data_IF_820710510001
#
_entry.id   IF_820710510001
#
_cell.length_a   1.000
_cell.length_b   1.000
_cell.length_c   1.000
_cell.angle_alpha   90.00
_cell.angle_beta   90.00
_cell.angle_gamma   90.00
#
_symmetry.space_group_name_H-M   'P 1'
#
loop_
_entity.id
_entity.type
_entity.pdbx_description
1 polymer ?
#
# COMPACT_ATOMS: atom_id res chain seq x y z
N UNK A 1 -1.55 23.01 6.20
CA UNK A 1 -2.59 21.97 5.12
C UNK A 1 -2.59 20.51 5.57
N UNK A 2 -3.55 19.68 5.62
CA UNK A 2 -3.06 18.39 5.69
C UNK A 2 -2.90 17.48 4.54
N UNK A 3 -1.44 17.58 4.06
CA UNK A 3 -1.02 16.77 3.47
C UNK A 3 -2.50 15.75 2.62
N UNK A 4 -2.63 15.74 1.86
CA UNK A 4 -3.81 14.65 0.94
C UNK A 4 -3.28 13.65 0.45
N UNK A 5 -3.64 12.54 0.93
CA UNK A 5 -3.23 11.14 0.30
C UNK A 5 -3.46 10.97 -1.47
N UNK A 6 -2.29 10.77 -1.98
CA UNK A 6 -2.34 10.95 -3.97
C UNK A 6 -2.24 9.49 -3.75
N UNK A 7 -2.58 8.75 -4.99
CA UNK A 7 -2.45 7.57 -4.87
C UNK A 7 -2.08 7.49 -6.15
N UNK A 8 -1.07 6.64 -7.01
CA UNK A 8 -0.59 6.63 -7.95
C UNK A 8 -0.78 5.13 -8.48
N UNK A 9 -1.22 4.62 -9.96
CA UNK A 9 -1.08 3.39 -10.37
C UNK A 9 0.41 3.61 -11.28
N UNK A 10 0.93 2.46 -10.71
CA UNK A 10 2.45 2.01 -11.34
C UNK A 10 2.09 1.00 -12.46
N UNK A 11 1.28 -0.14 -11.54
CA UNK A 11 0.55 -1.29 -12.83
C UNK A 11 -0.45 -1.61 -12.53
N UNK A 12 -0.79 -2.49 -13.59
CA UNK A 12 -2.33 -3.55 -13.03
C UNK A 12 -2.16 -3.81 -11.16
N UNK A 13 -1.11 -4.27 -11.01
CA UNK A 13 -0.91 -5.17 -9.64
C UNK A 13 0.02 -4.36 -8.58
N UNK A 14 0.48 -3.12 -9.06
CA UNK A 14 1.15 -2.23 -8.06
C UNK A 14 1.08 -1.15 -8.07
N UNK A 15 0.49 -0.44 -7.24
CA UNK A 15 -0.07 1.10 -6.52
C UNK A 15 0.90 1.32 -5.29
N UNK A 16 0.71 2.93 -5.22
CA UNK A 16 1.33 3.84 -4.36
C UNK A 16 0.57 5.09 -3.92
N UNK A 17 0.40 4.69 -2.50
CA UNK A 17 -0.09 5.72 -1.90
C UNK A 17 1.06 6.72 -1.11
N UNK A 18 0.81 8.01 -1.28
CA UNK A 18 1.94 9.34 -1.04
C UNK A 18 1.03 10.41 -0.29
N UNK A 19 2.06 11.03 1.20
CA UNK A 19 1.28 11.59 1.89
C UNK A 19 2.11 12.51 2.52
N UNK A 20 2.33 13.49 2.28
CA UNK A 20 4.03 14.32 2.03
C UNK A 20 5.76 13.17 2.02
N UNK A 21 6.14 13.36 3.27
CA UNK A 21 7.44 12.18 3.21
C UNK A 21 6.69 10.64 3.52
N UNK A 22 5.74 10.34 3.95
CA UNK A 22 5.15 9.21 3.68
C UNK A 22 4.60 8.08 2.72
N UNK A 23 5.31 7.06 2.03
CA UNK A 23 5.16 6.45 1.13
C UNK A 23 5.07 4.92 1.59
N UNK A 24 3.44 4.69 0.80
CA UNK A 24 3.24 2.87 0.71
C UNK A 24 3.26 2.42 -0.28
N UNK A 25 3.70 1.23 -0.51
CA UNK A 25 3.46 0.90 -1.86
C UNK A 25 2.37 -0.75 -1.71
N UNK A 26 1.29 -0.72 -2.61
CA UNK A 26 0.93 -1.86 -2.40
C UNK A 26 1.04 -2.74 -3.89
N UNK A 27 1.79 -3.94 -3.60
CA UNK A 27 1.92 -5.41 -4.64
C UNK A 27 1.52 -6.22 -4.44
N UNK A 28 0.78 -6.96 -5.70
CA UNK A 28 0.35 -8.48 -5.77
C UNK A 28 1.32 -8.94 -6.06
N UNK A 29 1.52 -10.21 -4.79
CA UNK A 29 2.62 -11.05 -5.33
C UNK A 29 1.95 -12.32 -5.74
N UNK A 30 2.03 -12.75 -6.93
CA UNK A 30 1.39 -14.03 -7.44
C UNK A 30 2.29 -15.66 -7.29
N UNK A 31 1.68 -16.13 -6.26
CA UNK A 31 2.28 -17.32 -5.68
C UNK A 31 1.08 -18.54 -6.03
N UNK A 32 0.57 -18.36 -7.05
CA UNK A 32 -0.61 -19.26 -6.91
C UNK A 32 -1.94 -19.44 -5.90
N UNK A 33 -1.96 -20.58 -4.97
CA UNK A 33 -2.83 -20.31 -3.36
C UNK A 33 -2.56 -19.38 -2.76
N UNK A 34 -1.24 -19.20 -2.94
CA UNK A 34 -0.23 -17.83 -1.70
C UNK A 34 -0.60 -16.74 -2.45
N UNK A 35 -1.33 -16.49 -3.02
CA UNK A 35 -1.39 -14.85 -3.78
C UNK A 35 -1.79 -13.83 -3.07
N UNK A 36 -1.45 -12.91 -2.69
CA UNK A 36 -1.65 -11.86 -2.08
C UNK A 36 -1.01 -10.58 -2.17
N UNK A 37 -1.56 -9.40 -1.76
CA UNK A 37 -1.19 -8.39 -1.97
C UNK A 37 -0.73 -7.55 -0.96
N UNK A 38 0.79 -7.51 -0.60
CA UNK A 38 1.75 -7.07 0.04
C UNK A 38 1.69 -5.49 -0.09
N UNK A 39 2.03 -4.91 1.77
CA UNK A 39 2.05 -3.96 1.54
C UNK A 39 3.51 -3.48 2.37
N UNK A 40 3.67 -2.21 1.86
CA UNK A 40 5.48 -1.65 1.92
C UNK A 40 5.18 -0.24 2.18
N UNK A 41 5.33 -0.47 3.47
CA UNK A 41 6.08 1.35 3.96
C UNK A 41 7.65 1.76 3.95
N UNK A 42 7.80 2.42 3.09
CA UNK A 42 9.72 2.90 3.75
C UNK A 42 10.12 1.82 3.12
N UNK A 43 9.62 0.76 1.99
CA UNK A 43 10.26 -0.55 1.70
C UNK A 43 10.34 -1.23 2.51
N UNK A 44 9.88 -1.89 3.34
CA UNK A 44 9.92 -2.97 4.39
C UNK A 44 8.78 -3.12 4.38
N UNK A 45 8.41 -4.36 3.92
CA UNK A 45 7.21 -5.62 4.42
C UNK A 45 6.31 -4.96 5.69
N UNK A 46 5.33 -4.56 5.42
CA UNK A 46 4.48 -3.81 6.95
C UNK A 46 3.64 -5.73 7.22
N UNK A 47 3.01 -6.04 5.83
CA UNK A 47 2.42 -7.03 6.42
C UNK A 47 1.90 -7.85 4.58
N UNK A 48 1.20 -9.01 4.53
CA UNK A 48 0.17 -9.36 3.46
C UNK A 48 -1.08 -9.57 3.67
N UNK A 49 -2.27 -8.91 2.70
CA UNK A 49 -3.82 -9.27 2.82
C UNK A 49 -4.06 -10.44 1.39
N UNK A 50 -5.00 -11.03 1.80
CA UNK A 50 -5.49 -11.75 0.38
C UNK A 50 -6.74 -10.79 -0.52
N UNK A 51 -7.44 -10.21 0.17
CA UNK A 51 -7.79 -8.93 -0.42
C UNK A 51 -7.01 -7.27 -0.65
N UNK A 52 -7.07 -7.11 -2.17
CA UNK A 52 -7.03 -5.83 -2.55
C UNK A 52 -7.60 -4.47 -1.36
N UNK A 53 -8.76 -4.28 -1.47
CA UNK A 53 -9.01 -4.08 -0.19
C UNK A 53 -8.88 -3.19 1.12
N UNK A 54 -8.62 -4.70 1.57
CA UNK A 54 -7.93 -4.53 2.61
C UNK A 54 -6.47 -3.74 2.74
N UNK A 55 -5.47 -4.60 2.12
CA UNK A 55 -4.20 -4.04 1.65
C UNK A 55 -4.55 -2.41 1.06
N UNK A 56 -5.62 -1.94 0.83
CA UNK A 56 -6.09 -0.22 0.20
C UNK A 56 -6.39 0.52 1.54
N UNK A 57 -6.69 0.18 2.51
CA UNK A 57 -7.71 0.27 3.65
C UNK A 57 -6.19 0.71 4.21
N UNK A 58 -5.36 -0.39 4.94
CA UNK A 58 -4.62 -0.52 5.59
C UNK A 58 -2.99 0.60 5.21
N UNK A 59 -3.07 0.56 3.28
CA UNK A 59 -1.83 1.75 3.36
C UNK A 59 -1.98 2.30 3.45
N UNK A 60 -3.33 3.34 2.94
CA UNK A 60 -4.13 5.00 3.36
C UNK A 60 -3.72 5.32 4.63
N UNK A 61 -4.54 4.11 5.61
CA UNK A 61 -3.60 4.48 6.95
C UNK A 61 -2.71 4.88 7.66
N UNK A 62 -1.63 3.70 7.19
CA UNK A 62 -0.26 3.94 7.22
C UNK A 62 -0.02 5.18 6.49
N UNK A 63 -0.23 5.91 5.29
CA UNK A 63 -0.15 6.98 4.91
C UNK A 63 -0.39 8.55 5.69
N UNK A 64 -1.09 8.20 6.43
CA UNK A 64 -2.03 9.18 7.13
C UNK A 64 -2.25 9.25 8.49
N UNK A 65 -1.66 8.19 8.74
CA UNK A 65 -1.40 8.42 10.66
C UNK A 65 -0.18 9.00 11.16
N UNK A 66 -0.11 10.21 12.01
CA UNK A 66 0.35 11.15 12.32
C UNK A 66 1.01 9.90 13.74
N UNK A 67 2.15 9.34 13.10
CA UNK A 67 3.04 9.21 14.75
C UNK A 67 3.14 10.15 15.82
#
# INVERSE_FOLDING_TARGET
>A
MPAKPVWTKISPRHFRVQNGSRRVDITYEGAGFQSAWSVYAGGKLVTRHPGFLDARGLALKLATENT
#
